data_IF_383093869079
#
_entry.id   IF_383093869079
#
_cell.length_a   1.000
_cell.length_b   1.000
_cell.length_c   1.000
_cell.angle_alpha   90.00
_cell.angle_beta   90.00
_cell.angle_gamma   90.00
#
_symmetry.space_group_name_H-M   'P 1'
#
loop_
_entity.id
_entity.type
_entity.pdbx_description
1 polymer ?
#
# COMPACT_ATOMS: atom_id res chain seq x y z
N UNK A 1 1.65 13.13 -4.45
CA UNK A 1 3.02 12.16 -5.51
C UNK A 1 1.91 11.78 -6.50
N UNK A 2 1.91 12.62 -7.87
CA UNK A 2 1.41 11.81 -8.68
C UNK A 2 2.07 10.91 -9.50
N UNK A 3 3.90 10.84 -9.59
CA UNK A 3 4.43 10.14 -10.65
C UNK A 3 5.58 9.89 -9.79
N UNK A 4 6.55 9.40 -10.48
CA UNK A 4 8.07 8.85 -9.75
C UNK A 4 8.54 8.66 -11.51
N UNK A 5 9.52 8.99 -11.44
CA UNK A 5 9.95 8.45 -13.20
C UNK A 5 11.24 8.04 -12.88
N UNK A 6 11.52 6.71 -12.75
CA UNK A 6 13.03 6.17 -12.55
C UNK A 6 14.14 5.82 -13.94
N UNK A 7 14.77 6.14 -14.56
CA UNK A 7 15.28 5.81 -15.61
C UNK A 7 14.53 6.06 -16.97
N UNK A 8 13.73 7.23 -16.81
CA UNK A 8 12.98 7.15 -17.71
C UNK A 8 11.41 6.46 -18.16
N UNK A 9 11.48 5.44 -16.89
CA UNK A 9 10.07 4.69 -16.71
C UNK A 9 9.54 5.04 -15.36
N UNK A 10 8.07 5.43 -15.61
CA UNK A 10 7.30 5.89 -15.01
C UNK A 10 6.21 4.29 -14.09
N UNK A 11 6.24 4.67 -12.84
CA UNK A 11 6.23 3.69 -11.82
C UNK A 11 4.50 3.59 -11.50
N UNK A 12 4.08 4.98 -11.41
CA UNK A 12 3.08 5.24 -11.18
C UNK A 12 1.36 5.46 -11.90
N UNK A 13 0.90 4.91 -11.89
CA UNK A 13 -0.43 4.89 -12.83
C UNK A 13 -1.50 5.74 -12.18
N UNK A 14 -1.39 5.56 -10.87
CA UNK A 14 -2.58 6.39 -9.78
C UNK A 14 -1.57 7.42 -8.81
N UNK A 15 -2.18 8.37 -8.19
CA UNK A 15 -1.42 8.83 -7.18
C UNK A 15 -1.72 7.84 -5.62
N UNK A 16 -0.07 7.41 -4.88
CA UNK A 16 -0.77 6.83 -3.89
C UNK A 16 -1.19 7.37 -3.20
N UNK A 17 -1.79 6.65 -2.36
CA UNK A 17 -3.25 6.78 -1.40
C UNK A 17 -2.97 5.38 0.41
N UNK A 18 -3.18 6.46 1.18
CA UNK A 18 -3.72 5.63 1.98
C UNK A 18 -4.99 4.37 1.41
N UNK A 19 -4.52 3.45 2.26
CA UNK A 19 -5.27 2.29 2.46
C UNK A 19 -5.83 1.50 3.47
N UNK A 20 -7.05 1.28 3.37
CA UNK A 20 -7.99 0.84 5.03
C UNK A 20 -8.33 -0.60 4.53
N UNK A 21 -8.90 -0.97 3.63
CA UNK A 21 -9.70 -1.89 3.10
C UNK A 21 -8.87 -3.63 2.46
N UNK A 22 -8.66 -4.70 2.87
CA UNK A 22 -8.59 -6.07 2.13
C UNK A 22 -9.78 -6.24 1.61
N UNK A 23 -9.81 -7.54 0.85
CA UNK A 23 -10.49 -7.92 0.56
C UNK A 23 -10.72 -9.18 1.92
N UNK A 24 -12.25 -9.66 1.41
CA UNK A 24 -12.44 -10.48 2.40
C UNK A 24 -11.92 -12.33 2.53
N UNK A 25 -11.67 -12.45 3.80
CA UNK A 25 -11.53 -14.16 3.48
C UNK A 25 -12.68 -14.72 3.87
N UNK A 26 -13.29 -15.71 3.75
CA UNK A 26 -14.27 -16.69 4.07
C UNK A 26 -14.78 -16.75 5.66
N UNK A 27 -13.27 -16.52 6.61
CA UNK A 27 -13.31 -16.21 8.12
C UNK A 27 -14.43 -15.08 8.55
N UNK A 28 -13.73 -13.74 7.89
CA UNK A 28 -14.34 -12.51 7.94
C UNK A 28 -15.88 -12.21 7.76
N UNK A 29 -16.19 -13.07 6.71
CA UNK A 29 -17.16 -13.03 6.42
C UNK A 29 -18.15 -14.22 7.45
N UNK A 30 -17.65 -15.18 7.93
CA UNK A 30 -18.27 -15.61 9.31
C UNK A 30 -18.27 -15.51 10.34
N UNK A 31 -17.55 -14.41 10.52
CA UNK A 31 -16.97 -13.58 12.26
C UNK A 31 -17.86 -12.51 11.95
N UNK A 32 -19.22 -12.05 10.54
CA UNK A 32 -19.14 -10.92 10.02
C UNK A 32 -18.63 -9.71 9.75
N UNK A 33 -17.32 -9.75 10.28
CA UNK A 33 -16.71 -8.60 10.61
C UNK A 33 -16.77 -7.54 9.43
N UNK A 34 -17.15 -7.69 8.01
CA UNK A 34 -17.70 -7.36 6.83
C UNK A 34 -18.50 -6.17 6.91
N UNK A 35 -19.45 -6.22 7.83
CA UNK A 35 -20.69 -5.65 8.54
C UNK A 35 -20.19 -4.53 9.39
N UNK A 36 -19.34 -5.00 10.64
CA UNK A 36 -18.79 -3.97 11.45
C UNK A 36 -17.68 -3.27 11.21
N UNK A 37 -16.96 -3.25 9.87
CA UNK A 37 -16.35 -2.52 9.32
C UNK A 37 -15.98 -2.09 7.94
N UNK A 38 -17.16 -2.35 7.54
CA UNK A 38 -17.54 -1.93 6.29
C UNK A 38 -17.18 -0.11 5.56
N UNK A 39 -17.28 0.47 6.49
CA UNK A 39 -16.96 2.40 6.61
C UNK A 39 -15.51 1.89 6.42
N UNK A 40 -14.80 1.63 6.63
CA UNK A 40 -13.23 1.70 6.18
C UNK A 40 -13.05 1.21 4.71
N UNK A 41 -14.15 0.34 3.81
CA UNK A 41 -13.87 -0.02 2.20
C UNK A 41 -14.76 1.65 1.77
N UNK A 42 -15.45 2.08 2.25
CA UNK A 42 -15.68 3.40 1.72
C UNK A 42 -14.72 4.79 1.78
N UNK A 43 -14.02 4.54 3.00
CA UNK A 43 -12.85 5.58 3.24
C UNK A 43 -11.75 4.86 1.89
N UNK A 44 -11.72 3.64 1.84
CA UNK A 44 -10.63 3.38 1.16
C UNK A 44 -10.55 3.89 -0.53
N UNK A 45 -11.82 4.19 -0.62
CA UNK A 45 -12.43 4.18 -2.15
C UNK A 45 -12.92 6.17 -2.16
N UNK A 46 -13.02 6.48 -1.03
CA UNK A 46 -13.22 7.69 -1.26
C UNK A 46 -12.67 8.38 0.22
N UNK A 47 -11.62 9.09 -0.30
CA UNK A 47 -10.67 9.98 1.10
C UNK A 47 -9.97 11.05 0.46
N UNK A 48 -10.08 12.44 1.26
CA UNK A 48 -10.11 13.77 1.04
C UNK A 48 -9.05 14.15 1.50
N UNK A 49 -8.05 15.20 0.68
CA UNK A 49 -7.10 15.70 0.61
C UNK A 49 -6.97 16.94 1.14
N UNK A 50 -7.17 17.38 2.28
CA UNK A 50 -7.57 18.78 2.97
C UNK A 50 -6.09 19.53 3.23
N UNK A 51 -4.89 19.32 3.23
CA UNK A 51 -4.11 20.15 2.98
C UNK A 51 -2.92 19.19 2.05
N UNK A 52 -1.82 20.61 1.40
CA UNK A 52 -0.27 20.16 0.96
C UNK A 52 -0.06 20.71 1.49
N UNK A 53 1.30 20.31 1.71
CA UNK A 53 2.61 20.93 2.34
C UNK A 53 3.66 20.95 1.76
N UNK A 54 4.49 21.82 0.77
CA UNK A 54 6.09 21.55 0.36
C UNK A 54 7.12 22.08 1.22
N UNK A 55 7.71 21.63 1.55
CA UNK A 55 8.73 21.94 2.51
C UNK A 55 10.08 21.84 1.86
N UNK A 56 11.17 22.81 1.55
CA UNK A 56 12.81 22.59 1.14
C UNK A 56 13.68 23.53 1.62
N UNK A 57 14.75 22.34 2.36
CA UNK A 57 15.31 23.03 3.15
C UNK A 57 15.15 23.29 4.61
N UNK A 58 13.72 22.79 4.98
CA UNK A 58 13.51 23.26 6.28
C UNK A 58 12.40 24.10 6.22
N UNK A 59 12.47 25.27 4.68
CA UNK A 59 11.14 26.03 5.05
C UNK A 59 10.06 25.86 3.88
N UNK A 60 8.65 26.16 4.75
CA UNK A 60 7.42 26.13 4.15
C UNK A 60 7.71 27.16 2.25
N UNK A 61 7.23 26.09 1.59
CA UNK A 61 6.86 26.44 0.32
C UNK A 61 5.61 27.00 0.12
N UNK A 62 5.80 28.09 -0.92
CA UNK A 62 4.06 28.78 -1.48
C UNK A 62 4.06 27.81 -2.58
N UNK A 63 2.84 27.21 -2.82
CA UNK A 63 2.54 26.10 -3.34
C UNK A 63 1.62 26.33 -4.47
N UNK A 64 0.85 27.41 -4.14
CA UNK A 64 -0.37 27.86 -5.40
C UNK A 64 -0.04 29.22 -5.99
N UNK A 65 -1.01 28.75 -6.98
CA UNK A 65 -0.80 30.08 -7.95
C UNK A 65 -1.76 31.50 -7.01
N UNK A 66 -1.12 32.49 -7.14
CA UNK A 66 -0.21 33.14 -8.28
C UNK A 66 1.73 32.81 -7.78
N UNK A 67 1.38 32.78 -6.48
CA UNK A 67 2.65 32.56 -5.18
C UNK A 67 3.56 31.94 -6.44
N UNK A 68 2.87 30.10 -6.87
CA UNK A 68 4.29 29.54 -7.14
C UNK A 68 4.26 29.81 -9.12
N UNK A 69 3.67 30.57 -9.51
CA UNK A 69 3.76 30.56 -10.85
C UNK A 69 4.69 31.72 -11.73
N UNK A 70 5.72 31.96 -10.80
CA UNK A 70 6.77 32.41 -10.91
C UNK A 70 7.92 31.42 -11.74
N UNK A 71 7.76 31.70 -13.11
CA UNK A 71 8.79 30.91 -14.01
C UNK A 71 9.75 31.53 -14.04
N UNK A 72 10.46 30.66 -13.04
CA UNK A 72 12.13 30.81 -12.08
C UNK A 72 12.83 29.15 -12.94
N UNK A 73 14.19 29.69 -13.44
CA UNK A 73 14.63 28.14 -13.54
C UNK A 73 14.78 27.06 -12.36
N UNK A 74 15.82 25.86 -12.59
CA UNK A 74 15.29 24.71 -11.91
C UNK A 74 16.41 25.36 -10.74
N UNK A 75 15.81 25.11 -9.19
CA UNK A 75 15.60 25.59 -8.00
C UNK A 75 16.57 23.95 -7.06
N UNK A 76 17.96 24.34 -6.72
CA UNK A 76 18.80 23.54 -6.30
C UNK A 76 18.25 22.96 -4.66
N UNK A 77 17.80 22.39 -4.27
CA UNK A 77 17.48 21.91 -2.82
C UNK A 77 18.41 20.40 -1.98
N UNK A 78 18.77 20.57 -1.08
CA UNK A 78 19.46 19.38 -0.23
C UNK A 78 18.18 18.51 -0.06
N UNK A 79 17.28 18.85 0.39
CA UNK A 79 16.05 18.06 0.92
C UNK A 79 14.62 18.79 0.70
N UNK A 80 13.67 17.97 -0.05
CA UNK A 80 12.16 18.21 -0.49
C UNK A 80 11.38 17.37 0.31
N UNK A 81 10.18 17.97 1.29
CA UNK A 81 9.74 17.16 2.23
C UNK A 81 7.78 17.63 1.73
N UNK A 82 7.32 16.78 1.00
CA UNK A 82 5.93 16.79 0.29
C UNK A 82 4.95 16.29 1.38
N UNK A 83 3.96 16.93 2.15
CA UNK A 83 3.53 16.52 3.23
C UNK A 83 1.44 16.77 2.87
N UNK A 84 1.19 15.57 3.01
CA UNK A 84 -0.01 15.43 2.56
C UNK A 84 -0.95 15.19 3.89
N UNK A 85 -2.37 15.76 4.27
CA UNK A 85 -2.72 15.56 5.36
C UNK A 85 -4.45 15.19 4.68
N UNK A 86 -4.63 13.58 4.90
CA UNK A 86 -5.59 12.84 4.27
C UNK A 86 -6.98 12.86 5.47
N UNK A 87 -8.25 13.33 5.13
CA UNK A 87 -9.34 12.83 6.01
C UNK A 87 -9.75 11.93 5.45
N UNK A 88 -10.60 10.69 6.64
CA UNK A 88 -11.81 9.31 5.75
C UNK A 88 -12.55 10.03 6.04
N UNK A 89 -13.49 9.35 5.01
CA UNK A 89 -14.98 9.41 4.95
C UNK A 89 -16.14 8.74 6.00
N UNK A 90 -15.52 8.33 7.39
CA UNK A 90 -15.74 7.75 8.05
C UNK A 90 -16.18 8.43 9.53
N UNK A 91 -17.21 8.08 10.22
CA UNK A 91 -17.48 8.70 11.16
C UNK A 91 -17.75 7.90 12.68
N UNK A 92 -16.69 8.55 13.89
CA UNK A 92 -15.90 9.69 13.16
C UNK A 92 -15.05 9.83 12.32
N UNK A 93 -14.83 10.73 11.85
CA UNK A 93 -13.52 11.08 11.02
C UNK A 93 -12.69 10.80 11.97
N UNK A 94 -11.05 10.25 10.99
CA UNK A 94 -9.71 10.10 11.54
C UNK A 94 -8.87 10.88 10.09
N UNK A 95 -7.83 11.36 10.93
CA UNK A 95 -6.58 11.59 9.63
C UNK A 95 -5.35 11.32 9.54
N UNK A 96 -4.96 11.00 8.65
CA UNK A 96 -3.90 10.46 7.90
C UNK A 96 -2.82 11.19 7.47
N UNK A 97 -1.57 11.21 7.92
CA UNK A 97 -0.24 12.32 7.06
C UNK A 97 0.48 11.35 6.77
N UNK A 98 0.81 11.79 5.30
CA UNK A 98 1.75 11.10 4.35
C UNK A 98 3.25 11.87 4.14
N UNK A 99 4.32 11.76 4.37
CA UNK A 99 5.42 12.44 4.22
C UNK A 99 6.12 11.80 3.21
N UNK A 100 6.55 12.64 2.44
CA UNK A 100 7.59 11.85 0.97
C UNK A 100 8.61 12.80 1.75
N UNK A 101 10.24 12.39 2.14
CA UNK A 101 11.22 12.96 1.97
C UNK A 101 11.95 12.78 1.03
N UNK A 102 12.48 13.30 0.36
CA UNK A 102 13.63 13.01 -0.79
C UNK A 102 14.74 13.86 -0.22
N UNK A 103 15.49 12.97 -0.51
CA UNK A 103 17.20 13.58 -0.70
C UNK A 103 17.66 13.64 -1.34
N UNK A 104 18.97 14.34 -1.58
CA UNK A 104 19.64 14.63 -2.66
C UNK A 104 20.20 12.89 -3.35
N UNK A 105 20.13 12.02 -3.15
CA UNK A 105 20.78 10.70 -3.86
C UNK A 105 19.56 9.89 -4.97
N UNK A 106 18.37 11.15 -4.19
CA UNK A 106 16.95 9.95 -5.00
C UNK A 106 16.33 9.61 -3.68
N UNK A 107 16.82 8.86 -2.90
CA UNK A 107 15.93 7.88 -1.92
C UNK A 107 14.29 9.26 -1.83
N UNK A 108 13.25 8.43 -1.49
CA UNK A 108 11.97 8.65 -0.97
C UNK A 108 11.61 8.40 0.13
N UNK A 109 11.84 8.53 1.65
CA UNK A 109 11.36 7.84 2.89
C UNK A 109 9.78 8.52 2.86
N UNK A 110 9.04 7.68 3.10
CA UNK A 110 7.55 7.46 3.25
C UNK A 110 7.45 7.27 4.40
N UNK A 111 6.73 8.53 5.45
CA UNK A 111 6.34 8.31 6.60
C UNK A 111 4.66 8.82 6.89
N UNK A 112 4.24 7.56 7.98
CA UNK A 112 2.76 7.08 7.41
C UNK A 112 1.88 7.72 8.95
N UNK A 113 1.22 8.12 8.90
CA UNK A 113 1.12 8.75 10.10
C UNK A 113 -0.83 8.56 10.37
N UNK A 114 -1.14 7.53 11.33
CA UNK A 114 -2.95 7.20 11.34
C UNK A 114 -2.97 7.79 12.90
N UNK A 115 -3.99 8.77 12.89
CA UNK A 115 -4.83 9.30 14.26
C UNK A 115 -5.58 8.07 14.66
N UNK A 116 -5.51 7.01 15.74
CA UNK A 116 -6.49 6.81 16.46
C UNK A 116 -7.57 7.60 16.84
N UNK A 117 -8.55 6.74 16.58
CA UNK A 117 -10.07 7.85 16.96
C UNK A 117 -11.16 7.03 17.67
N UNK A 118 -11.50 7.31 18.82
CA UNK A 118 -12.35 6.48 19.92
C UNK A 118 -13.94 6.49 18.88
N UNK A 119 -14.17 5.10 19.07
CA UNK A 119 -15.73 4.56 18.59
C UNK A 119 -15.38 4.31 17.04
N UNK A 120 -14.52 4.41 16.40
CA UNK A 120 -14.28 3.48 14.94
C UNK A 120 -14.60 2.19 15.10
N UNK A 121 -14.67 1.71 13.94
CA UNK A 121 -14.36 0.18 14.41
C UNK A 121 -12.94 -0.14 13.66
N UNK A 122 -12.32 -1.69 13.78
CA UNK A 122 -11.81 -2.02 13.78
C UNK A 122 -11.19 -2.11 12.52
N UNK A 123 -9.94 -2.22 12.47
CA UNK A 123 -9.38 -1.70 10.79
C UNK A 123 -8.68 -3.47 10.23
N UNK A 124 -9.42 -3.67 8.81
CA UNK A 124 -8.51 -4.93 8.68
C UNK A 124 -7.42 -4.77 7.86
N UNK A 125 -7.00 -3.73 7.17
CA UNK A 125 -5.77 -3.10 7.20
C UNK A 125 -5.08 -2.30 7.38
N UNK A 126 -4.43 -1.83 7.33
CA UNK A 126 -3.88 0.01 7.03
C UNK A 126 -2.47 -0.09 6.60
N UNK A 127 -2.45 0.93 5.29
CA UNK A 127 -0.97 0.62 4.58
C UNK A 127 -0.95 2.01 3.51
N UNK A 128 -0.33 1.73 2.72
CA UNK A 128 -0.20 2.53 1.58
C UNK A 128 -0.37 2.02 0.01
N UNK A 129 -1.32 2.11 -0.68
CA UNK A 129 -1.43 1.45 -2.04
C UNK A 129 -0.77 2.37 -2.77
N UNK A 130 0.09 1.12 -4.14
CA UNK A 130 0.83 2.12 -5.45
C UNK A 130 0.12 1.35 -6.47
N UNK A 131 -0.18 2.05 -7.51
CA UNK A 131 -0.23 1.42 -8.47
C UNK A 131 0.33 1.42 -9.89
N UNK A 132 1.20 0.42 -10.22
CA UNK A 132 1.72 0.72 -11.34
C UNK A 132 1.19 0.03 -12.77
N UNK A 133 1.62 0.82 -13.65
CA UNK A 133 0.99 1.59 -14.82
C UNK A 133 0.89 -0.07 -16.33
N UNK A 134 2.13 -0.61 -15.76
CA UNK A 134 2.18 -2.06 -16.29
C UNK A 134 2.11 -3.36 -14.94
N UNK A 135 2.20 -4.50 -15.59
CA UNK A 135 2.33 -6.23 -14.57
C UNK A 135 3.87 -6.18 -14.60
N UNK A 136 4.40 -6.56 -13.44
CA UNK A 136 5.83 -6.75 -13.27
C UNK A 136 5.95 -7.99 -13.71
N UNK A 137 6.80 -8.38 -14.02
CA UNK A 137 7.79 -9.66 -14.31
C UNK A 137 7.69 -10.26 -13.53
N UNK A 138 8.17 -10.10 -12.36
CA UNK A 138 8.66 -10.57 -11.17
C UNK A 138 9.05 -9.79 -9.64
N UNK A 139 9.07 -10.11 -8.97
CA UNK A 139 9.66 -9.46 -7.49
C UNK A 139 10.34 -10.50 -6.61
N UNK A 140 11.24 -9.93 -6.10
CA UNK A 140 12.11 -10.28 -5.17
C UNK A 140 12.19 -9.85 -3.68
N UNK A 141 11.95 -10.38 -3.00
CA UNK A 141 11.90 -9.90 -1.65
C UNK A 141 12.81 -10.41 -0.37
N UNK A 142 13.30 -9.41 0.67
CA UNK A 142 13.69 -10.55 1.83
C UNK A 142 13.22 -10.35 2.95
N UNK A 143 12.75 -11.79 3.34
CA UNK A 143 11.46 -11.50 4.61
C UNK A 143 10.88 -12.82 4.87
N UNK A 144 9.74 -13.08 5.65
CA UNK A 144 9.00 -14.16 5.71
C UNK A 144 8.78 -15.07 4.16
N UNK A 145 8.83 -16.53 3.99
CA UNK A 145 8.77 -17.72 3.23
C UNK A 145 7.32 -17.25 2.85
N UNK A 146 6.21 -17.74 1.80
CA UNK A 146 5.01 -18.54 1.51
C UNK A 146 4.39 -17.22 1.99
N UNK A 147 3.05 -17.25 1.81
CA UNK A 147 1.84 -16.16 2.57
C UNK A 147 1.64 -15.99 4.05
N UNK A 148 1.73 -15.25 4.44
CA UNK A 148 1.88 -15.03 5.96
C UNK A 148 0.56 -13.83 6.31
N UNK A 149 0.41 -13.96 7.61
CA UNK A 149 -0.61 -13.25 8.58
C UNK A 149 0.30 -13.26 9.68
N UNK A 150 -0.53 -11.97 10.62
CA UNK A 150 0.04 -12.20 11.65
C UNK A 150 0.06 -13.33 12.66
N UNK A 151 -1.56 -13.62 12.67
CA UNK A 151 -1.73 -15.08 13.62
C UNK A 151 -1.45 -16.69 12.44
N UNK A 152 -0.59 -16.45 11.36
CA UNK A 152 -0.35 -17.68 10.54
C UNK A 152 1.46 -17.55 10.05
N UNK A 153 2.26 -17.18 10.85
CA UNK A 153 3.48 -16.97 10.39
C UNK A 153 4.53 -17.60 11.00
N UNK A 154 3.79 -18.63 12.22
CA UNK A 154 5.14 -19.31 12.70
C UNK A 154 5.70 -20.27 12.21
N UNK A 155 5.22 -21.14 11.72
CA UNK A 155 5.60 -21.43 10.03
C UNK A 155 6.52 -21.57 8.95
N UNK A 156 6.54 -19.85 8.77
CA UNK A 156 7.85 -19.55 7.83
C UNK A 156 8.93 -19.07 8.28
N UNK A 157 10.31 -19.63 7.17
CA UNK A 157 11.33 -19.68 7.45
C UNK A 157 11.67 -18.03 6.56
N UNK A 158 12.93 -17.48 7.38
CA UNK A 158 13.44 -16.00 6.63
C UNK A 158 14.31 -16.40 5.62
N UNK A 159 14.45 -15.89 4.42
CA UNK A 159 14.91 -15.57 3.11
C UNK A 159 15.01 -14.73 2.78
N UNK A 160 15.58 -14.85 1.12
CA UNK A 160 15.37 -13.82 -0.19
C UNK A 160 14.36 -15.23 -1.26
N UNK A 161 13.42 -14.37 -1.17
CA UNK A 161 12.52 -15.08 -1.91
C UNK A 161 12.22 -14.32 -3.13
N UNK A 162 11.97 -15.21 -4.70
CA UNK A 162 11.72 -14.65 -5.51
C UNK A 162 10.19 -15.39 -6.02
N UNK A 163 9.37 -14.56 -7.10
CA UNK A 163 7.64 -14.52 -7.11
C UNK A 163 7.95 -13.74 -8.41
N UNK A 164 7.52 -15.21 -9.55
CA UNK A 164 7.63 -14.70 -10.95
C UNK A 164 6.08 -14.74 -11.32
N UNK A 165 5.36 -15.35 -10.79
CA UNK A 165 4.07 -15.47 -11.34
C UNK A 165 2.94 -14.84 -9.96
N UNK A 166 2.63 -13.99 -10.57
CA UNK A 166 1.93 -12.33 -9.78
C UNK A 166 0.49 -13.01 -9.78
N UNK A 167 -0.07 -14.29 -10.52
CA UNK A 167 -1.47 -14.79 -10.04
C UNK A 167 -2.11 -14.94 -8.78
N UNK A 168 -3.30 -14.60 -8.83
CA UNK A 168 -4.05 -14.68 -7.24
C UNK A 168 -3.71 -15.77 -6.51
N UNK A 169 -3.46 -16.33 -5.75
CA UNK A 169 -3.64 -17.70 -4.93
C UNK A 169 -4.88 -18.24 -5.45
N UNK A 170 -4.72 -19.60 -5.57
CA UNK A 170 -6.40 -20.17 -6.26
C UNK A 170 -7.22 -20.55 -5.41
N UNK A 171 -7.63 -20.25 -4.47
CA UNK A 171 -8.76 -20.21 -3.03
C UNK A 171 -10.35 -20.25 -4.26
N UNK A 172 -10.98 -21.03 -3.87
CA UNK A 172 -12.17 -21.51 -4.61
C UNK A 172 -12.96 -20.24 -5.23
N UNK A 173 -13.52 -19.27 -4.44
CA UNK A 173 -14.05 -18.12 -4.05
C UNK A 173 -12.51 -17.44 -4.08
N UNK A 174 -12.63 -16.38 -4.79
CA UNK A 174 -11.07 -15.03 -4.47
C UNK A 174 -11.42 -14.58 -3.48
N UNK A 175 -9.95 -14.25 -2.75
CA UNK A 175 -10.18 -13.64 -1.47
C UNK A 175 -8.84 -12.98 -0.87
N UNK A 176 -8.68 -12.16 0.12
CA UNK A 176 -7.38 -12.03 0.49
C UNK A 176 -6.52 -12.67 0.49
N UNK A 177 -5.28 -12.30 -0.13
CA UNK A 177 -4.51 -13.61 -0.28
C UNK A 177 -3.18 -12.59 -0.31
N UNK A 178 -1.64 -13.62 -0.72
CA UNK A 178 -0.26 -12.45 -0.88
C UNK A 178 0.15 -11.79 0.07
N UNK A 179 -0.35 -11.79 1.15
CA UNK A 179 0.31 -11.39 1.95
C UNK A 179 1.82 -11.88 2.39
N UNK A 180 2.92 -11.16 2.60
CA UNK A 180 3.95 -10.91 3.23
C UNK A 180 4.39 -9.97 4.44
N UNK A 181 4.43 -10.82 5.51
CA UNK A 181 4.51 -10.49 6.95
C UNK A 181 6.54 -10.19 7.46
N UNK A 182 6.99 -9.20 7.98
CA UNK A 182 8.12 -9.13 8.45
C UNK A 182 9.24 -8.84 7.24
N UNK A 183 8.34 -8.45 6.21
CA UNK A 183 9.45 -8.02 5.37
C UNK A 183 10.65 -6.49 4.99
N UNK A 184 12.27 -6.91 5.20
CA UNK A 184 13.40 -6.21 4.97
C UNK A 184 13.38 -5.46 3.47
N UNK A 185 13.02 -5.81 2.77
CA UNK A 185 13.05 -5.52 1.57
C UNK A 185 12.31 -6.14 0.64
N UNK A 186 11.60 -5.47 -0.74
CA UNK A 186 11.14 -5.95 -1.79
C UNK A 186 11.48 -5.17 -3.12
N UNK A 187 11.65 -5.76 -4.20
CA UNK A 187 12.61 -5.67 -5.41
C UNK A 187 11.42 -5.93 -6.78
N UNK A 188 10.55 -5.14 -7.16
CA UNK A 188 9.62 -5.06 -8.07
C UNK A 188 10.61 -5.07 -9.47
N UNK A 189 10.37 -6.18 -10.52
CA UNK A 189 11.15 -5.81 -12.00
C UNK A 189 9.92 -5.78 -12.77
N UNK A 190 9.99 -4.12 -13.73
CA UNK A 190 9.39 -4.49 -15.50
C UNK A 190 9.97 -4.50 -15.71
N UNK A 191 9.59 -4.93 -16.86
CA UNK A 191 10.42 -4.57 -18.74
C UNK A 191 9.04 -3.58 -19.72
N UNK A 192 8.05 -3.45 -19.13
CA UNK A 192 7.11 -2.80 -20.06
C UNK A 192 6.81 -1.52 -19.39
N UNK A 193 6.05 -0.71 -20.53
CA UNK A 193 5.97 1.04 -20.74
C UNK A 193 4.43 0.90 -21.35
N UNK A 194 3.81 2.12 -20.91
CA UNK A 194 2.66 2.10 -21.39
C UNK A 194 2.85 3.67 -22.28
N UNK A 195 4.47 4.06 -22.13
CA UNK A 195 5.06 4.92 -23.35
C UNK A 195 5.44 4.49 -25.00
N UNK A 196 4.76 4.57 -25.99
CA UNK A 196 4.64 3.86 -27.03
C UNK A 196 5.64 4.68 -27.62
N UNK A 197 6.36 5.82 -27.19
CA UNK A 197 7.40 6.11 -27.97
C UNK A 197 9.24 5.29 -28.10
N UNK A 198 8.56 4.69 -26.88
CA UNK A 198 10.09 3.87 -26.27
C UNK A 198 9.79 2.58 -27.31
N UNK A 199 11.64 2.35 -27.49
CA UNK A 199 11.78 1.51 -28.40
C UNK A 199 12.74 0.22 -27.64
N UNK A 200 13.13 0.53 -26.51
CA UNK A 200 13.68 -0.30 -25.49
C UNK A 200 13.07 -0.89 -24.52
N UNK A 201 13.40 -2.14 -23.82
CA UNK A 201 12.63 -3.54 -23.72
C UNK A 201 13.59 -3.87 -22.17
N UNK A 202 14.49 -2.51 -21.30
CA UNK A 202 15.38 -3.25 -20.36
C UNK A 202 14.39 -3.13 -19.21
N UNK A 203 14.59 -4.65 -18.47
CA UNK A 203 14.17 -4.60 -17.18
C UNK A 203 14.50 -3.52 -16.36
N UNK A 204 13.59 -3.13 -15.43
CA UNK A 204 13.40 -2.26 -14.71
C UNK A 204 13.40 -2.77 -13.14
N UNK A 205 13.63 -1.87 -11.78
CA UNK A 205 13.59 -1.97 -10.99
C UNK A 205 12.96 -0.85 -9.71
N UNK A 206 12.21 -1.32 -9.45
CA UNK A 206 11.77 -0.18 -8.14
C UNK A 206 12.37 -0.97 -6.92
N UNK A 207 12.52 -0.45 -5.67
CA UNK A 207 12.45 -1.43 -4.32
C UNK A 207 12.26 -0.89 -3.79
N UNK A 208 11.55 -1.06 -2.33
CA UNK A 208 10.84 -0.79 -1.16
C UNK A 208 11.82 -1.20 -0.44
N UNK A 209 12.40 -0.78 0.71
CA UNK A 209 13.04 -0.74 1.93
C UNK A 209 12.34 -0.46 2.93
N UNK A 210 12.90 -1.51 4.37
CA UNK A 210 12.72 -1.11 5.37
C UNK A 210 13.00 0.11 6.24
N UNK A 211 12.57 1.29 6.76
CA UNK A 211 13.54 2.54 7.42
C UNK A 211 14.00 1.90 8.78
N UNK A 212 12.86 2.03 9.88
CA UNK A 212 13.17 1.16 11.40
C UNK A 212 12.81 0.09 11.41
N UNK A 213 11.74 -0.61 10.62
CA UNK A 213 10.77 -1.92 11.25
C UNK A 213 10.93 -2.53 9.98
N UNK A 214 10.71 -4.05 9.77
CA UNK A 214 9.97 -4.75 8.85
C UNK A 214 9.20 -4.11 8.28
N UNK A 215 8.25 -4.09 7.49
CA UNK A 215 6.69 -4.03 6.52
C UNK A 215 5.89 -5.08 6.16
N UNK A 216 5.04 -5.10 6.17
CA UNK A 216 4.28 -6.20 5.84
C UNK A 216 3.83 -5.61 4.25
N UNK A 217 3.65 -6.46 2.99
CA UNK A 217 3.18 -6.09 1.49
C UNK A 217 2.59 -7.33 1.16
N UNK A 218 1.99 -6.55 0.01
CA UNK A 218 1.16 -7.59 -0.70
C UNK A 218 1.28 -7.09 -2.39
N UNK A 219 1.94 -7.66 -3.24
CA UNK A 219 2.03 -7.52 -4.78
C UNK A 219 1.07 -7.73 -6.06
N UNK A 220 0.43 -7.72 -5.83
CA UNK A 220 -1.09 -8.62 -6.94
C UNK A 220 -1.24 -8.05 -8.47
N UNK A 221 -2.34 -8.50 -9.41
CA UNK A 221 -2.64 -7.61 -10.35
C UNK A 221 -3.88 -7.22 -10.25
N UNK A 222 -4.55 -7.02 -8.97
CA UNK A 222 -5.98 -6.99 -8.54
C UNK A 222 -5.88 -5.70 -7.22
N UNK A 223 -6.80 -5.13 -7.37
CA UNK A 223 -6.80 -4.39 -5.70
C UNK A 223 -7.73 -5.42 -5.11
N UNK A 224 -8.12 -4.69 -3.96
CA UNK A 224 -9.11 -5.44 -2.99
C UNK A 224 -9.74 -5.21 -3.32
N UNK A 225 -10.78 -4.17 -3.92
CA UNK A 225 -12.14 -4.01 -4.34
C UNK A 225 -12.26 -5.23 -5.79
N UNK A 226 -11.60 -4.70 -6.51
CA UNK A 226 -11.53 -6.49 -7.27
C UNK A 226 -11.58 -7.54 -7.20
N UNK A 227 -11.27 -8.50 -6.08
CA UNK A 227 -10.77 -9.30 -5.62
C UNK A 227 -12.33 -9.53 -4.87
N UNK A 228 -12.69 -8.89 -3.86
CA UNK A 228 -13.74 -8.23 -3.27
C UNK A 228 -15.17 -8.89 -3.98
N UNK A 229 -15.32 -8.31 -5.30
CA UNK A 229 -16.36 -8.33 -6.23
C UNK A 229 -16.33 -9.59 -7.01
N UNK A 230 -15.14 -10.41 -6.87
CA UNK A 230 -15.43 -11.58 -7.69
C UNK A 230 -15.84 -12.59 -6.94
N UNK A 231 -16.56 -13.51 -7.32
CA UNK A 231 -17.24 -14.97 -6.89
C UNK A 231 -16.82 -15.92 -7.50
N UNK A 232 -16.03 -15.56 -8.46
CA UNK A 232 -15.30 -16.81 -9.42
C UNK A 232 -14.11 -16.06 -10.13
N UNK A 233 -13.12 -16.52 -10.22
CA UNK A 233 -11.67 -16.42 -10.79
C UNK A 233 -12.16 -15.85 -12.10
N UNK A 234 -12.85 -16.49 -13.10
CA UNK A 234 -13.50 -15.72 -14.18
C UNK A 234 -14.15 -14.45 -14.51
N UNK A 235 -14.45 -13.62 -13.05
CA UNK A 235 -14.82 -12.37 -12.91
C UNK A 235 -14.13 -11.66 -12.95
N UNK A 236 -13.10 -11.77 -12.63
CA UNK A 236 -11.90 -10.66 -12.31
C UNK A 236 -11.47 -10.25 -13.81
N UNK A 237 -10.96 -8.70 -13.91
CA UNK A 237 -10.61 -8.13 -14.98
C UNK A 237 -9.20 -9.13 -15.60
N UNK A 238 -9.48 -8.43 -16.88
CA UNK A 238 -7.66 -9.19 -17.42
C UNK A 238 -6.64 -8.26 -16.69
N UNK A 239 -5.43 -9.32 -15.84
CA UNK A 239 -4.31 -8.60 -15.28
C UNK A 239 -3.70 -7.87 -16.36
N UNK A 240 -3.40 -6.60 -16.03
CA UNK A 240 -2.95 -5.38 -16.94
C UNK A 240 -1.66 -4.64 -16.02
N UNK A 241 -1.57 -4.35 -14.42
CA UNK A 241 -1.28 -3.67 -13.39
C UNK A 241 -0.37 -4.29 -12.51
N UNK A 242 0.36 -3.66 -11.92
CA UNK A 242 0.47 -4.37 -10.67
C UNK A 242 -0.25 -3.40 -9.25
N UNK A 243 -0.10 -3.64 -8.49
CA UNK A 243 -1.41 -3.23 -6.86
C UNK A 243 -0.19 -3.50 -6.04
N UNK A 244 0.83 -2.93 -5.61
CA UNK A 244 1.72 -2.79 -4.23
C UNK A 244 0.68 -2.31 -3.38
N UNK A 245 0.75 -2.93 -2.14
CA UNK A 245 0.08 -2.55 -0.53
C UNK A 245 1.43 -2.83 0.34
N UNK A 246 2.01 -1.81 0.76
CA UNK A 246 2.81 -1.58 1.77
C UNK A 246 2.19 -1.16 3.03
N UNK A 247 1.85 -2.20 4.22
CA UNK A 247 1.49 -2.04 5.04
C UNK A 247 2.12 -1.91 6.76
N UNK A 248 1.30 -0.50 7.70
CA UNK A 248 1.86 -0.63 8.69
C UNK A 248 1.15 -1.71 9.95
N UNK A 249 0.21 -2.00 9.31
CA UNK A 249 -1.02 -2.86 10.24
C UNK A 249 -1.96 -3.64 9.43
N UNK A 250 -1.49 -5.34 9.82
CA UNK A 250 -2.96 -6.13 8.93
C UNK A 250 -3.39 -7.04 10.15
N UNK A 251 -4.95 -7.26 9.60
CA UNK A 251 -5.34 -8.10 10.66
C UNK A 251 -5.13 -9.93 10.47
N UNK A 252 -5.28 -10.78 11.55
CA UNK A 252 -4.85 -11.94 11.52
C UNK A 252 -6.46 -12.39 10.07
N UNK A 253 -6.50 -13.58 10.12
CA UNK A 253 -7.24 -14.71 9.29
C UNK A 253 -8.07 -15.39 10.16
N UNK A 254 -7.82 -15.25 10.91
CA UNK A 254 -8.32 -16.36 12.12
C UNK A 254 -8.71 -17.90 11.74
N UNK A 255 -9.69 -18.45 12.44
CA UNK A 255 -9.91 -20.19 12.18
C UNK A 255 -9.89 -20.78 12.59
N UNK A 256 -10.59 -20.02 14.23
CA UNK A 256 -10.75 -20.73 14.97
C UNK A 256 -12.54 -22.14 14.20
N UNK A 257 -13.42 -20.90 13.92
CA UNK A 257 -14.02 -21.61 13.15
C UNK A 257 -14.43 -20.66 11.94
N UNK A 258 -15.21 -20.95 11.49
CA UNK A 258 -15.41 -20.11 9.90
C UNK A 258 -17.36 -19.47 9.98
N UNK A 259 -17.63 -19.71 10.83
CA UNK A 259 -19.04 -19.06 10.78
C UNK A 259 -19.72 -18.69 12.31
N UNK A 260 -18.71 -17.63 13.12
CA UNK A 260 -19.09 -17.15 13.92
C UNK A 260 -17.41 -16.48 14.62
N UNK A 261 -16.47 -17.49 14.95
CA UNK A 261 -15.84 -17.05 16.06
C UNK A 261 -15.10 -15.55 15.27
N UNK A 262 -14.25 -14.80 15.66
CA UNK A 262 -13.23 -14.02 15.38
C UNK A 262 -12.33 -13.89 15.42
N UNK A 263 -11.49 -13.04 15.13
CA UNK A 263 -10.06 -13.38 15.49
C UNK A 263 -9.17 -13.29 16.78
N UNK A 264 -8.57 -13.74 17.18
CA UNK A 264 -7.44 -13.34 18.37
C UNK A 264 -7.71 -12.23 19.19
N UNK A 265 -7.79 -11.83 20.12
CA UNK A 265 -7.83 -10.51 20.45
C UNK A 265 -6.32 -9.78 19.86
N UNK A 266 -5.17 -10.13 20.16
CA UNK A 266 -3.54 -9.78 19.72
C UNK A 266 -3.60 -9.81 18.23
N UNK A 267 -4.43 -10.47 17.33
CA UNK A 267 -4.08 -9.81 15.84
C UNK A 267 -5.22 -9.15 15.55
N UNK A 268 -5.68 -8.43 16.13
CA UNK A 268 -6.81 -7.18 15.73
C UNK A 268 -6.25 -6.03 15.93
N UNK A 269 -6.74 -5.08 15.45
CA UNK A 269 -6.17 -3.75 14.64
C UNK A 269 -7.76 -2.76 15.24
N UNK A 270 -7.12 -2.02 16.15
CA UNK A 270 -8.10 -0.66 17.24
C UNK A 270 -7.44 0.10 16.10
N UNK A 271 -8.78 0.90 15.55
CA UNK A 271 -8.55 2.06 15.04
C UNK A 271 -8.65 3.14 15.73
N UNK A 272 -8.74 3.08 17.63
CA UNK A 272 -8.49 3.91 18.19
C UNK A 272 -7.29 4.36 18.61
N UNK A 273 -6.35 3.71 18.41
CA UNK A 273 -5.08 3.72 18.34
C UNK A 273 -3.98 4.48 17.34
N UNK A 274 -2.72 5.25 17.51
CA UNK A 274 -2.15 6.02 16.42
C UNK A 274 -1.27 4.76 15.72
N UNK A 275 -1.12 4.87 14.65
CA UNK A 275 -0.47 4.18 13.50
C UNK A 275 0.49 4.74 13.15
N UNK A 276 1.88 4.23 13.58
CA UNK A 276 3.00 5.05 12.94
C UNK A 276 4.01 3.84 11.67
N UNK A 277 3.84 4.11 10.79
CA UNK A 277 4.98 3.21 10.00
C UNK A 277 5.83 4.26 8.99
N UNK A 278 7.03 3.42 8.35
CA UNK A 278 7.65 3.98 7.09
C UNK A 278 8.48 3.15 6.61
N UNK A 279 8.72 3.48 5.12
CA UNK A 279 9.60 2.52 4.65
C UNK A 279 10.52 3.34 3.58
N UNK A 280 11.19 3.09 2.68
CA UNK A 280 12.29 4.10 1.71
C UNK A 280 11.68 3.45 0.31
N UNK A 281 11.69 3.94 -0.60
CA UNK A 281 11.90 3.90 -2.40
C UNK A 281 12.88 3.89 -2.83
N UNK A 282 13.73 3.56 -3.36
CA UNK A 282 14.80 3.50 -3.81
C UNK A 282 14.74 3.40 -5.73
#
# INVERSE_FOLDING_TARGET
MESIVKNGYEWLYRCPKPTFWRALTDNDRGSRFHIKSGSWLASDMFIDCKKTEVIMDGELQKQYAPDNNSYGGDVAAGEIIVKYTYETVSNPVTTVIVSYTIDVTGNIKVDVDYTGVKGLPELPVFGMRFIMPTLADKYMYKGLSGETYPDRKAGAEKGIYEVSDLSLTPYLVPQECGMRMDTEWLEITRHTSLDNSRTDSSPQTLRIEENDKAFAFSCLPYTASEIENATHHEELPPARRTVLCVYGAVRGVGGIDSWGSDVEDDYRISAEKDIHYSFIIR
#
